data_IF_624677476209
#
_entry.id   IF_624677476209
#
_cell.length_a   1.000
_cell.length_b   1.000
_cell.length_c   1.000
_cell.angle_alpha   90.00
_cell.angle_beta   90.00
_cell.angle_gamma   90.00
#
_symmetry.space_group_name_H-M   'P 1'
#
loop_
_entity.id
_entity.type
_entity.pdbx_description
1 polymer ?
#
# COMPACT_ATOMS: atom_id res chain seq x y z
N UNK A 1 -18.06 -40.49 -2.35
CA UNK A 1 -17.29 -41.43 -2.39
C UNK A 1 -16.93 -42.18 -4.22
N UNK A 2 -16.40 -41.24 -5.09
CA UNK A 2 -16.29 -41.53 -6.43
C UNK A 2 -15.07 -42.73 -6.44
N UNK A 3 -15.47 -44.03 -7.11
CA UNK A 3 -14.75 -44.88 -7.40
C UNK A 3 -13.52 -44.34 -8.51
N UNK A 4 -11.89 -44.14 -8.00
CA UNK A 4 -11.41 -44.14 -9.22
C UNK A 4 -10.69 -45.06 -10.21
N UNK A 5 -10.16 -46.45 -9.27
CA UNK A 5 -9.73 -47.45 -10.13
C UNK A 5 -10.24 -48.73 -9.13
N UNK A 6 -10.51 -50.06 -9.85
CA UNK A 6 -10.90 -50.92 -9.22
C UNK A 6 -10.27 -52.38 -10.04
N UNK A 7 -8.66 -52.29 -9.80
CA UNK A 7 -7.99 -53.14 -10.05
C UNK A 7 -8.22 -54.87 -9.76
N UNK A 8 -8.33 -55.52 -10.04
CA UNK A 8 -8.25 -56.90 -10.00
C UNK A 8 -7.13 -57.71 -9.46
N UNK A 9 -7.07 -58.22 -8.35
CA UNK A 9 -6.13 -58.55 -7.32
C UNK A 9 -6.30 -59.83 -8.48
N UNK A 10 -5.00 -60.24 -8.86
CA UNK A 10 -4.18 -61.75 -9.42
C UNK A 10 -4.03 -62.88 -8.50
N UNK A 11 -3.27 -62.10 -7.67
CA UNK A 11 -2.23 -63.20 -6.85
C UNK A 11 -2.45 -62.37 -5.76
N UNK A 12 -1.82 -63.56 -4.55
CA UNK A 12 -1.16 -62.68 -2.78
C UNK A 12 -0.21 -61.94 -3.47
N UNK A 13 -0.40 -60.69 -2.83
CA UNK A 13 1.19 -59.98 -2.52
C UNK A 13 1.88 -60.22 -1.50
N UNK A 14 2.86 -61.13 -1.60
CA UNK A 14 3.72 -61.33 -0.15
C UNK A 14 4.87 -60.48 0.31
N UNK A 15 5.35 -59.86 -0.94
CA UNK A 15 6.04 -59.06 -1.23
C UNK A 15 5.64 -57.16 -0.40
N UNK A 16 4.84 -57.25 0.10
CA UNK A 16 4.37 -56.05 0.17
C UNK A 16 4.16 -54.73 -0.60
N UNK A 17 4.50 -54.86 -2.48
CA UNK A 17 4.46 -54.42 -2.89
C UNK A 17 3.26 -54.69 -4.36
N UNK A 18 2.71 -53.61 -5.08
CA UNK A 18 2.41 -53.90 -6.04
C UNK A 18 2.27 -53.35 -7.01
N UNK A 19 2.17 -53.99 -8.81
CA UNK A 19 1.62 -52.82 -9.83
C UNK A 19 0.71 -53.09 -10.25
N UNK A 20 0.28 -52.12 -10.42
CA UNK A 20 -1.57 -51.89 -11.13
C UNK A 20 -0.85 -51.56 -12.73
N UNK A 21 -1.44 -52.98 -13.68
CA UNK A 21 -0.92 -52.39 -14.96
C UNK A 21 -2.76 -52.64 -16.03
N UNK A 22 -2.66 -51.60 -16.85
CA UNK A 22 -3.46 -51.65 -17.84
C UNK A 22 -3.09 -50.76 -18.95
N UNK A 23 -4.87 -50.62 -19.83
CA UNK A 23 -4.45 -50.19 -20.92
C UNK A 23 -4.70 -48.32 -20.68
N UNK A 24 -3.52 -47.88 -19.82
CA UNK A 24 -3.62 -46.66 -19.30
C UNK A 24 -2.97 -45.45 -20.46
N UNK A 25 -3.64 -44.68 -20.72
CA UNK A 25 -2.88 -43.29 -21.01
C UNK A 25 -2.07 -43.08 -20.34
N UNK A 26 -0.66 -41.97 -20.73
CA UNK A 26 0.33 -41.99 -19.99
C UNK A 26 -0.41 -40.18 -19.13
N UNK A 27 -1.24 -39.98 -19.44
CA UNK A 27 -1.80 -38.45 -18.08
C UNK A 27 -3.15 -39.45 -17.35
N UNK A 28 -3.54 -40.49 -17.71
CA UNK A 28 -4.35 -41.34 -16.49
C UNK A 28 -3.17 -41.99 -15.66
N UNK A 29 -2.46 -42.55 -16.47
CA UNK A 29 -1.14 -43.08 -15.61
C UNK A 29 -0.47 -42.44 -14.00
N UNK A 30 -0.22 -40.94 -15.03
CA UNK A 30 0.25 -40.17 -14.02
C UNK A 30 -0.95 -39.35 -13.00
N UNK A 31 -2.03 -39.00 -13.06
CA UNK A 31 -3.01 -39.13 -12.40
C UNK A 31 -3.42 -39.83 -11.57
N UNK A 32 -3.13 -41.04 -11.77
CA UNK A 32 -3.49 -42.54 -10.66
C UNK A 32 -2.53 -42.85 -10.08
N UNK A 33 -0.83 -42.11 -10.12
CA UNK A 33 0.11 -42.18 -9.50
C UNK A 33 -0.17 -41.28 -8.67
N UNK A 34 -0.53 -39.91 -9.37
CA UNK A 34 -0.46 -38.83 -7.99
C UNK A 34 -1.60 -38.81 -6.98
N UNK A 35 -2.85 -39.39 -6.98
CA UNK A 35 -3.86 -39.85 -6.15
C UNK A 35 -3.63 -41.13 -5.62
N UNK A 36 -2.09 -41.75 -5.83
CA UNK A 36 -2.26 -42.91 -5.05
C UNK A 36 -1.04 -42.54 -3.94
N UNK A 37 -0.17 -41.61 -4.74
CA UNK A 37 0.97 -41.05 -3.25
C UNK A 37 0.30 -40.16 -2.68
N UNK A 38 -0.95 -39.20 -2.80
CA UNK A 38 -1.98 -38.48 -1.98
C UNK A 38 -2.49 -39.12 -1.06
N UNK A 39 -3.06 -40.54 -1.04
CA UNK A 39 -3.22 -41.45 -0.20
C UNK A 39 -5.32 -41.32 0.20
N UNK A 40 -5.59 -42.03 1.11
CA UNK A 40 -6.90 -41.54 1.58
C UNK A 40 -6.92 -40.75 2.85
N UNK A 41 -7.58 -39.76 2.45
CA UNK A 41 -7.18 -38.39 3.21
C UNK A 41 -8.49 -38.52 3.98
N UNK A 42 -7.71 -38.79 5.98
CA UNK A 42 -8.59 -39.07 6.52
C UNK A 42 -9.76 -38.53 7.14
N UNK A 43 -10.11 -37.22 6.70
CA UNK A 43 -11.12 -36.52 6.80
C UNK A 43 -11.57 -35.57 5.20
N UNK A 44 -12.40 -35.43 5.22
CA UNK A 44 -13.35 -34.79 3.81
C UNK A 44 -12.37 -33.43 3.50
N UNK A 45 -12.33 -33.20 2.31
CA UNK A 45 -11.65 -31.99 1.97
C UNK A 45 -13.05 -31.17 1.13
N UNK A 46 -13.58 -30.22 1.66
CA UNK A 46 -14.66 -28.99 1.00
C UNK A 46 -13.50 -28.02 0.51
N UNK A 47 -13.31 -27.71 -0.54
CA UNK A 47 -13.59 -25.84 -1.06
C UNK A 47 -14.34 -25.36 -0.86
N UNK A 48 -13.32 -24.50 0.29
CA UNK A 48 -14.26 -23.68 0.81
C UNK A 48 -14.21 -22.37 -0.30
N UNK A 49 -12.83 -22.00 -0.83
CA UNK A 49 -13.09 -20.97 -1.60
C UNK A 49 -11.91 -21.08 -2.78
N UNK A 50 -12.77 -21.45 -3.89
CA UNK A 50 -11.67 -21.19 -5.02
C UNK A 50 -11.73 -20.11 -5.87
N UNK A 51 -10.29 -18.94 -5.94
CA UNK A 51 -10.47 -17.68 -7.01
C UNK A 51 -9.46 -17.89 -7.92
N UNK A 52 -10.01 -18.18 -9.25
CA UNK A 52 -8.79 -18.12 -10.31
C UNK A 52 -8.83 -16.46 -10.96
N UNK A 53 -8.30 -16.03 -10.41
CA UNK A 53 -7.82 -14.71 -11.32
C UNK A 53 -7.54 -15.11 -12.65
N UNK A 54 -7.67 -14.46 -13.59
CA UNK A 54 -7.15 -14.59 -14.96
C UNK A 54 -5.88 -13.31 -15.11
N UNK A 55 -4.96 -13.47 -15.64
CA UNK A 55 -3.98 -12.60 -16.09
C UNK A 55 -4.63 -11.22 -16.69
N UNK A 56 -5.43 -11.27 -17.46
CA UNK A 56 -5.75 -10.39 -18.29
C UNK A 56 -6.84 -9.34 -17.36
N UNK A 57 -7.66 -10.49 -15.83
CA UNK A 57 -8.84 -9.41 -14.94
C UNK A 57 -7.70 -8.55 -14.22
N UNK A 58 -6.06 -9.20 -13.87
CA UNK A 58 -5.06 -8.77 -13.23
C UNK A 58 -4.53 -7.20 -13.88
N UNK A 59 -4.44 -7.15 -15.31
CA UNK A 59 -4.21 -5.97 -15.89
C UNK A 59 -5.15 -5.35 -16.14
N UNK A 60 -6.49 -5.09 -16.18
CA UNK A 60 -7.54 -4.19 -16.34
C UNK A 60 -7.86 -3.66 -14.87
N UNK A 61 -7.49 -4.41 -13.83
CA UNK A 61 -7.52 -4.04 -12.61
C UNK A 61 -6.24 -2.90 -12.18
N UNK A 62 -5.40 -3.44 -12.39
CA UNK A 62 -3.71 -2.87 -12.16
C UNK A 62 -4.08 -1.14 -12.98
N UNK A 63 -4.54 -1.18 -14.49
CA UNK A 63 -4.75 0.46 -14.92
C UNK A 63 -5.66 0.97 -14.58
N UNK A 64 -6.94 -0.19 -14.14
CA UNK A 64 -7.96 1.16 -13.40
C UNK A 64 -7.27 1.69 -12.15
N UNK A 65 -6.76 1.19 -11.35
CA UNK A 65 -5.89 1.21 -10.10
C UNK A 65 -4.82 2.59 -10.52
N UNK A 66 -4.35 2.72 -11.63
CA UNK A 66 -2.79 3.29 -11.69
C UNK A 66 -4.12 4.77 -12.54
N UNK A 67 -5.10 4.85 -13.25
CA UNK A 67 -5.73 5.54 -13.57
C UNK A 67 -6.12 6.41 -12.36
N UNK A 68 -7.06 5.86 -11.56
CA UNK A 68 -7.66 6.41 -10.12
C UNK A 68 -6.59 7.06 -9.33
N UNK A 69 -5.63 6.25 -9.22
CA UNK A 69 -4.59 7.02 -8.81
C UNK A 69 -3.73 8.20 -9.14
N UNK A 70 -3.29 8.50 -10.62
CA UNK A 70 -3.36 9.73 -10.68
C UNK A 70 -4.79 10.86 -11.14
N UNK A 71 -5.96 10.42 -11.61
CA UNK A 71 -7.29 11.43 -11.54
C UNK A 71 -7.18 11.79 -9.52
N UNK A 72 -6.79 10.96 -8.88
CA UNK A 72 -6.77 11.59 -7.12
C UNK A 72 -6.05 12.39 -7.17
N UNK A 73 -4.65 12.16 -7.58
CA UNK A 73 -3.40 13.30 -7.21
C UNK A 73 -3.26 14.18 -7.98
N UNK A 74 -4.00 14.55 -9.43
CA UNK A 74 -4.06 15.79 -9.89
C UNK A 74 -4.97 16.62 -9.09
N UNK A 75 -6.78 15.40 -8.81
CA UNK A 75 -7.02 16.64 -8.41
C UNK A 75 -6.87 17.39 -6.51
N UNK A 76 -6.02 16.28 -6.02
CA UNK A 76 -5.47 17.02 -4.47
C UNK A 76 -4.80 17.91 -4.94
N UNK A 77 -3.61 18.24 -5.84
CA UNK A 77 -2.82 18.97 -6.03
C UNK A 77 -3.61 20.18 -6.80
N UNK A 78 -4.47 20.37 -7.41
CA UNK A 78 -5.06 21.60 -8.21
C UNK A 78 -6.09 22.06 -6.28
N UNK A 79 -6.61 21.01 -5.88
CA UNK A 79 -7.22 21.16 -4.48
C UNK A 79 -6.21 22.50 -3.95
N UNK A 80 -4.98 21.50 -3.41
CA UNK A 80 -3.96 22.11 -2.56
C UNK A 80 -3.73 23.89 -3.04
N UNK A 81 -3.54 23.99 -4.29
CA UNK A 81 -3.31 24.78 -4.92
C UNK A 81 -3.95 26.20 -4.82
N UNK A 82 -5.86 25.68 -5.58
CA UNK A 82 -6.71 26.44 -5.14
C UNK A 82 -7.20 27.21 -3.62
N UNK A 83 -6.79 26.47 -2.38
CA UNK A 83 -6.77 26.56 -1.10
C UNK A 83 -6.14 27.42 -0.64
N UNK A 84 -4.66 26.86 -0.74
CA UNK A 84 -3.32 27.44 0.13
C UNK A 84 -2.48 28.44 -0.75
N UNK A 85 -2.60 28.50 -2.31
CA UNK A 85 -2.23 29.19 -3.22
C UNK A 85 -0.82 29.24 -3.13
N UNK A 86 0.15 29.79 -2.92
CA UNK A 86 1.72 29.77 -2.82
C UNK A 86 2.08 28.42 -1.65
N UNK A 87 1.54 28.30 -0.85
CA UNK A 87 1.87 27.19 -0.34
C UNK A 87 1.33 26.13 -0.57
N UNK A 88 0.35 25.71 -1.00
CA UNK A 88 -0.48 24.72 -1.67
C UNK A 88 0.79 24.41 -2.83
N UNK A 89 1.35 25.24 -3.80
CA UNK A 89 2.18 24.76 -4.50
C UNK A 89 3.43 23.95 -4.20
N UNK A 90 3.70 24.68 -2.91
CA UNK A 90 4.81 23.45 -2.00
C UNK A 90 4.98 22.59 -1.36
N UNK A 91 3.44 22.17 -0.94
CA UNK A 91 2.72 21.14 -0.93
C UNK A 91 2.65 20.16 -1.81
N UNK A 92 2.31 20.43 -2.97
CA UNK A 92 2.28 19.60 -4.20
C UNK A 92 3.39 19.29 -4.75
N UNK A 93 4.39 19.88 -4.65
CA UNK A 93 5.92 19.58 -4.81
C UNK A 93 6.71 18.52 -3.36
N UNK A 94 5.93 18.88 -2.50
CA UNK A 94 6.31 17.95 -1.47
C UNK A 94 5.71 16.71 -1.83
N UNK A 95 4.43 16.70 -1.68
CA UNK A 95 3.42 15.41 -2.24
C UNK A 95 4.00 14.59 -3.32
N UNK A 96 4.61 15.07 -4.83
CA UNK A 96 4.91 14.94 -5.63
C UNK A 96 6.51 14.23 -5.55
N UNK A 97 7.11 14.49 -4.22
CA UNK A 97 8.41 14.10 -3.62
C UNK A 97 8.02 12.74 -3.28
N UNK A 98 6.80 12.79 -1.96
CA UNK A 98 6.13 11.96 -1.44
C UNK A 98 6.09 10.41 -2.56
N UNK A 99 5.26 10.56 -3.60
CA UNK A 99 4.93 9.52 -4.39
C UNK A 99 6.46 8.81 -4.98
N UNK A 100 7.11 9.68 -5.50
CA UNK A 100 8.54 9.14 -6.02
C UNK A 100 9.13 8.64 -4.77
N UNK A 101 9.23 9.12 -3.81
CA UNK A 101 10.52 8.57 -2.64
C UNK A 101 9.50 7.13 -2.17
N UNK A 102 8.11 7.07 -1.90
CA UNK A 102 7.16 6.15 -2.05
C UNK A 102 7.58 5.03 -2.65
N UNK A 103 7.58 4.94 -4.40
CA UNK A 103 7.59 4.16 -5.06
C UNK A 103 8.95 3.81 -5.19
N UNK A 104 10.11 4.81 -4.84
CA UNK A 104 11.45 4.17 -4.88
C UNK A 104 11.93 3.25 -4.19
N UNK A 105 11.36 3.16 -2.76
CA UNK A 105 11.39 2.29 -1.33
C UNK A 105 10.62 0.89 -1.62
N UNK A 106 9.45 0.96 -2.25
CA UNK A 106 8.83 -0.05 -2.60
C UNK A 106 9.70 -0.72 -3.90
N UNK A 107 10.30 -0.09 -4.70
CA UNK A 107 10.84 -0.66 -5.53
C UNK A 107 12.29 -1.49 -4.89
N UNK A 108 13.03 -0.72 -3.80
CA UNK A 108 14.17 -1.03 -3.24
C UNK A 108 14.23 -2.08 -2.66
N UNK A 109 12.67 -2.35 -2.06
CA UNK A 109 12.30 -3.78 -0.94
C UNK A 109 12.29 -4.52 -1.52
N UNK A 110 11.61 -4.67 -3.06
CA UNK A 110 11.26 -5.77 -4.24
C UNK A 110 9.82 -5.92 -4.00
N UNK A 111 8.84 -5.31 -3.22
CA UNK A 111 7.77 -4.93 -2.47
C UNK A 111 6.83 -5.34 -4.57
N UNK A 112 5.89 -6.11 -3.96
CA UNK A 112 4.86 -6.56 -5.40
C UNK A 112 3.65 -5.40 -5.19
N UNK A 113 3.58 -4.86 -6.11
CA UNK A 113 2.03 -3.91 -6.01
C UNK A 113 1.42 -4.67 -6.46
N UNK A 114 -0.17 -4.88 -5.40
CA UNK A 114 -1.35 -5.84 -4.98
C UNK A 114 -2.41 -4.73 -5.48
N UNK A 115 -3.25 -4.90 -5.82
CA UNK A 115 -4.42 -4.33 -5.86
C UNK A 115 -4.98 -3.40 -5.13
N UNK A 116 -4.99 -4.20 -3.33
CA UNK A 116 -4.27 -3.63 -2.60
C UNK A 116 -3.79 -2.41 -1.87
N UNK A 117 -2.65 -2.71 -2.46
CA UNK A 117 -1.38 -1.68 -2.17
C UNK A 117 -1.28 -0.86 -3.28
N UNK A 118 -2.09 -0.67 -4.50
CA UNK A 118 -2.88 0.66 -5.24
C UNK A 118 -3.39 1.21 -4.31
N UNK A 119 -4.57 0.58 -3.81
CA UNK A 119 -5.47 1.53 -2.84
C UNK A 119 -5.15 2.06 -1.43
N UNK A 120 -3.92 1.22 -0.87
CA UNK A 120 -2.79 1.93 -0.14
C UNK A 120 -2.10 3.07 -0.44
N UNK A 121 -1.78 3.15 -2.06
CA UNK A 121 -0.75 4.23 -2.45
C UNK A 121 -2.00 5.77 -2.68
N UNK A 122 -3.11 5.57 -2.81
CA UNK A 122 -4.38 6.38 -3.26
C UNK A 122 -4.86 6.76 -1.55
N UNK A 123 -4.96 6.05 -0.37
CA UNK A 123 -5.00 6.26 1.44
C UNK A 123 -3.83 7.47 1.64
N UNK A 124 -2.35 6.68 1.28
CA UNK A 124 -1.39 7.32 1.83
C UNK A 124 -1.01 9.08 0.68
N UNK A 125 -1.49 8.94 -0.20
CA UNK A 125 -1.46 10.57 -1.01
C UNK A 125 -2.50 11.34 -0.32
N UNK A 126 -4.02 10.48 0.24
CA UNK A 126 -4.92 11.56 1.20
C UNK A 126 -4.33 12.24 2.23
N UNK A 127 -3.73 11.10 3.10
CA UNK A 127 -2.86 11.11 4.43
C UNK A 127 -1.81 12.30 4.33
N UNK A 128 -1.46 12.16 3.47
CA UNK A 128 -0.01 13.34 3.40
C UNK A 128 -0.23 14.37 3.13
N UNK A 129 -1.49 15.02 2.09
CA UNK A 129 -1.99 16.06 2.28
C UNK A 129 -2.31 16.87 3.66
N UNK A 130 -3.07 15.91 4.48
CA UNK A 130 -3.60 16.60 5.99
C UNK A 130 -2.28 16.79 6.82
N UNK A 131 -1.28 16.44 6.54
CA UNK A 131 0.26 16.60 7.19
C UNK A 131 0.41 18.38 6.90
N UNK A 132 -0.03 18.46 5.55
CA UNK A 132 0.74 19.94 5.27
C UNK A 132 -0.76 20.81 5.47
N UNK A 133 -1.91 20.69 5.53
CA UNK A 133 -2.79 20.76 5.59
C UNK A 133 -2.96 21.34 7.44
N UNK A 134 -2.75 20.49 8.19
CA UNK A 134 -2.61 21.09 9.02
C UNK A 134 -1.42 21.64 9.93
N UNK A 135 -0.14 21.99 9.15
CA UNK A 135 0.81 22.99 9.09
C UNK A 135 0.26 24.40 8.65
N UNK A 136 -0.38 24.42 7.68
CA UNK A 136 -0.65 25.52 7.39
C UNK A 136 -2.14 26.31 7.86
N UNK A 137 -2.44 25.43 8.35
CA UNK A 137 -4.05 25.95 9.18
C UNK A 137 -3.33 26.31 10.56
N UNK A 138 -2.12 26.03 11.39
CA UNK A 138 -1.54 26.17 12.58
C UNK A 138 -0.68 27.42 12.07
N UNK A 139 -0.10 27.31 10.90
CA UNK A 139 0.54 29.10 10.84
C UNK A 139 -0.46 29.57 10.26
N UNK A 140 -1.65 29.74 9.98
CA UNK A 140 -2.81 30.85 9.36
C UNK A 140 -3.15 30.99 10.88
N UNK A 141 -3.11 30.24 12.13
CA UNK A 141 -3.91 30.66 13.18
C UNK A 141 -2.78 31.22 14.25
N UNK A 142 -1.69 31.05 13.76
CA UNK A 142 -0.09 31.74 14.56
C UNK A 142 -0.09 33.39 13.90
N UNK A 143 -0.99 33.79 12.47
CA UNK A 143 -1.03 34.55 11.93
C UNK A 143 -1.99 35.68 12.57
N UNK A 144 -2.75 34.96 12.54
CA UNK A 144 -4.05 35.83 13.13
C UNK A 144 -4.28 36.46 14.47
N UNK A 145 -3.13 35.28 15.25
CA UNK A 145 -2.90 35.83 16.42
C UNK A 145 -1.75 36.77 16.73
N UNK A 146 -1.19 37.42 15.57
CA UNK A 146 -0.98 38.59 15.59
C UNK A 146 0.70 38.60 15.51
N UNK A 147 1.53 37.40 15.28
CA UNK A 147 2.30 36.73 15.16
C UNK A 147 3.45 37.29 13.98
N UNK A 148 4.66 37.54 13.83
CA UNK A 148 5.00 37.70 12.53
C UNK A 148 5.48 36.81 11.60
N UNK A 149 5.45 37.18 10.13
CA UNK A 149 5.42 35.75 9.13
C UNK A 149 6.42 34.73 9.48
N UNK A 150 7.38 35.16 9.50
CA UNK A 150 8.88 34.19 10.07
C UNK A 150 8.33 33.08 11.01
N UNK A 151 7.65 34.05 12.40
CA UNK A 151 8.07 33.51 13.72
C UNK A 151 6.52 32.71 13.52
N UNK A 152 5.38 32.72 12.69
CA UNK A 152 4.63 31.83 12.80
C UNK A 152 4.40 30.69 11.76
N UNK A 153 5.58 30.82 10.43
CA UNK A 153 5.64 29.57 10.09
C UNK A 153 6.64 28.62 10.80
N UNK A 154 7.37 29.00 12.07
CA UNK A 154 8.21 28.63 12.73
C UNK A 154 7.42 28.19 13.95
N UNK A 155 6.44 28.62 14.24
CA UNK A 155 5.75 28.07 15.80
C UNK A 155 4.55 26.91 14.83
N UNK A 156 4.06 27.35 13.47
CA UNK A 156 2.85 26.62 12.87
C UNK A 156 3.71 25.17 12.75
N UNK A 157 4.72 25.07 12.44
CA UNK A 157 5.32 23.49 11.69
C UNK A 157 5.51 22.98 13.55
N UNK A 158 5.69 23.82 14.26
CA UNK A 158 6.33 23.26 15.59
C UNK A 158 5.14 22.26 16.30
N UNK A 159 4.36 23.70 16.47
CA UNK A 159 2.67 23.04 16.96
C UNK A 159 2.22 21.30 16.11
N UNK A 160 2.49 21.84 14.65
CA UNK A 160 1.56 21.06 13.92
C UNK A 160 2.10 19.19 14.04
N UNK A 161 3.53 19.68 14.62
CA UNK A 161 4.72 18.39 14.87
C UNK A 161 3.75 16.91 15.68
N UNK A 162 3.50 17.55 16.76
CA UNK A 162 3.11 16.48 17.62
C UNK A 162 2.07 15.93 17.19
N UNK A 163 0.77 16.30 16.59
CA UNK A 163 -0.25 15.89 16.11
C UNK A 163 -0.13 15.02 14.82
N UNK A 164 0.98 15.70 14.27
CA UNK A 164 1.04 14.97 12.74
C UNK A 164 1.83 13.52 13.46
N UNK A 165 2.58 13.47 13.89
CA UNK A 165 3.43 12.31 14.59
C UNK A 165 2.23 11.52 15.67
N UNK A 166 1.41 11.66 16.23
CA UNK A 166 0.32 11.04 16.99
C UNK A 166 -0.89 10.31 16.25
N UNK A 167 -1.03 11.17 15.16
CA UNK A 167 -1.97 10.61 14.47
C UNK A 167 -1.36 9.70 13.51
N UNK A 168 -0.79 9.77 12.77
CA UNK A 168 0.58 8.83 11.70
C UNK A 168 1.10 7.69 12.53
N UNK A 169 1.50 7.70 14.34
CA UNK A 169 2.01 6.90 14.73
C UNK A 169 0.74 5.73 14.77
N UNK A 170 -0.68 5.94 15.45
CA UNK A 170 -1.54 5.04 15.14
C UNK A 170 -1.95 4.27 14.28
N UNK A 171 -1.37 4.82 12.76
CA UNK A 171 -1.93 4.29 11.58
C UNK A 171 -0.33 3.44 11.21
N UNK A 172 0.33 3.75 11.51
CA UNK A 172 1.31 2.96 11.19
C UNK A 172 1.38 1.27 12.06
N UNK A 173 0.98 1.66 13.30
CA UNK A 173 0.72 0.48 14.24
C UNK A 173 0.17 0.06 13.52
N UNK A 174 -1.30 0.41 13.06
CA UNK A 174 -2.16 -0.84 12.66
C UNK A 174 -1.24 -1.35 10.97
N UNK A 175 -0.80 -0.94 9.87
CA UNK A 175 -0.06 -0.94 9.19
C UNK A 175 1.18 -2.04 9.43
N UNK A 176 2.28 -2.14 10.84
CA UNK A 176 2.79 -3.32 11.33
C UNK A 176 1.74 -4.49 11.42
N UNK A 177 0.86 -4.26 12.28
CA UNK A 177 0.52 -5.61 12.69
C UNK A 177 -0.77 -6.20 11.47
N UNK A 178 -0.94 -5.37 10.36
CA UNK A 178 -1.13 -6.22 8.79
C UNK A 178 -0.34 -6.95 7.94
N UNK A 179 1.06 -5.72 8.44
CA UNK A 179 2.18 -7.05 7.90
C UNK A 179 2.60 -7.97 8.59
N UNK A 180 2.47 -8.38 9.77
CA UNK A 180 2.76 -9.36 10.41
C UNK A 180 1.79 -10.46 10.23
N UNK A 181 0.30 -10.14 10.57
CA UNK A 181 -0.91 -11.18 10.65
C UNK A 181 -1.22 -11.34 9.53
N UNK A 182 -1.39 -10.12 8.64
CA UNK A 182 -1.80 -10.29 7.03
C UNK A 182 -0.79 -11.54 6.12
N UNK A 183 -1.90 -12.12 5.19
CA UNK A 183 -1.38 -12.98 3.85
C UNK A 183 -1.47 -12.12 2.88
N UNK A 184 -1.03 -12.26 1.90
CA UNK A 184 -1.08 -12.41 0.65
C UNK A 184 -1.14 -10.94 0.07
N UNK A 185 -2.62 -10.38 -0.43
CA UNK A 185 -2.43 -9.14 -0.79
C UNK A 185 -2.54 -8.18 0.47
N UNK A 186 -3.02 -8.31 1.15
CA UNK A 186 -3.03 -7.99 2.71
C UNK A 186 -1.25 -7.41 2.97
N UNK A 187 -0.62 -8.05 2.83
CA UNK A 187 0.59 -7.98 3.55
C UNK A 187 1.02 -6.82 2.24
N UNK A 188 0.54 -6.91 1.17
CA UNK A 188 0.65 -5.50 0.25
C UNK A 188 0.42 -4.23 0.47
N UNK A 189 -0.74 -4.43 1.10
CA UNK A 189 -1.04 -2.86 1.32
C UNK A 189 -0.68 -2.70 2.81
N UNK A 190 -0.64 -3.52 3.73
CA UNK A 190 0.45 -3.16 4.66
C UNK A 190 1.97 -2.78 4.75
N UNK A 191 2.53 -2.82 3.45
CA UNK A 191 3.76 -2.63 3.17
C UNK A 191 3.63 -1.10 2.49
N UNK A 192 2.86 -0.98 1.16
CA UNK A 192 2.55 0.58 0.96
C UNK A 192 2.08 1.21 2.00
N UNK A 193 1.14 1.05 3.06
CA UNK A 193 0.36 1.96 4.13
C UNK A 193 1.54 1.98 4.81
N UNK A 194 2.45 1.50 5.54
CA UNK A 194 3.65 1.79 5.97
C UNK A 194 4.66 2.61 5.73
N UNK A 195 5.19 2.43 4.88
CA UNK A 195 6.12 3.50 3.60
C UNK A 195 5.37 4.33 3.64
N UNK A 196 4.26 4.82 2.69
CA UNK A 196 3.32 5.71 2.47
C UNK A 196 3.83 6.77 3.69
N UNK A 197 3.27 6.58 4.84
CA UNK A 197 3.06 6.99 6.32
C UNK A 197 4.55 7.68 6.68
N UNK A 198 5.76 6.76 6.32
CA UNK A 198 7.12 7.20 6.97
C UNK A 198 7.44 8.20 6.29
N UNK A 199 6.99 8.40 4.73
CA UNK A 199 7.86 9.30 3.19
C UNK A 199 6.63 9.92 3.33
N UNK A 200 5.25 10.26 4.22
CA UNK A 200 4.54 11.19 3.65
C UNK A 200 5.18 12.24 5.19
N UNK A 201 5.28 11.45 5.85
CA UNK A 201 5.33 12.77 7.64
C UNK A 201 7.24 13.44 6.81
N UNK A 202 8.18 12.19 6.28
CA UNK A 202 9.54 12.92 6.14
C UNK A 202 9.51 14.10 4.87
N UNK A 203 8.21 14.40 4.15
CA UNK A 203 7.87 14.86 3.12
C UNK A 203 7.16 16.21 3.42
N UNK A 204 6.27 15.76 4.70
CA UNK A 204 5.51 17.45 5.18
C UNK A 204 6.48 17.78 5.98
N UNK A 205 6.92 17.50 6.91
CA UNK A 205 8.13 17.86 7.87
C UNK A 205 9.68 18.29 7.37
N UNK A 206 10.26 17.63 6.53
CA UNK A 206 11.44 17.94 6.22
C UNK A 206 11.28 18.75 4.77
N UNK A 207 10.83 18.08 4.02
CA UNK A 207 10.76 18.65 2.37
C UNK A 207 10.01 20.32 2.01
N UNK A 208 8.10 20.21 2.92
CA UNK A 208 7.76 21.33 3.02
C UNK A 208 7.98 22.46 3.86
N UNK A 209 8.72 22.11 4.82
CA UNK A 209 9.75 23.21 5.82
C UNK A 209 10.61 23.62 4.81
N UNK A 210 11.65 22.60 4.52
CA UNK A 210 12.60 23.10 3.99
C UNK A 210 12.50 24.36 2.60
N UNK A 211 11.41 24.11 2.02
CA UNK A 211 10.99 24.62 0.88
C UNK A 211 10.39 25.81 1.37
N UNK A 212 9.17 26.06 2.53
CA UNK A 212 8.69 27.30 2.95
C UNK A 212 9.62 28.09 3.62
N UNK A 213 11.18 27.96 4.20
CA UNK A 213 11.95 28.59 4.74
C UNK A 213 13.18 29.12 3.71
N UNK A 214 13.33 28.51 2.48
CA UNK A 214 13.82 28.94 1.62
C UNK A 214 12.93 30.33 0.58
N UNK A 215 11.65 30.19 1.06
CA UNK A 215 10.82 31.74 0.37
C UNK A 215 10.82 31.93 1.43
N UNK A 216 10.42 32.01 2.27
CA UNK A 216 10.13 33.10 3.87
C UNK A 216 11.42 33.07 4.33
N UNK A 217 12.83 32.63 4.26
CA UNK A 217 13.44 32.72 4.91
C UNK A 217 14.42 33.62 4.82
N UNK A 218 15.25 34.82 5.57
CA UNK A 218 15.78 35.66 4.96
C UNK A 218 15.17 36.77 3.99
N UNK A 219 13.85 36.84 4.13
CA UNK A 219 12.87 38.12 3.61
C UNK A 219 12.14 38.90 4.38
N UNK A 220 12.14 40.07 4.19
CA UNK A 220 11.21 40.71 5.31
C UNK A 220 9.67 40.56 4.18
N UNK A 221 9.05 39.65 4.99
CA UNK A 221 8.02 39.24 4.14
C UNK A 221 6.82 40.04 4.92
N UNK A 222 6.07 40.79 4.38
CA UNK A 222 5.18 41.82 4.75
C UNK A 222 3.72 40.80 4.99
N UNK A 223 3.32 39.50 4.19
CA UNK A 223 2.39 39.28 4.69
C UNK A 223 2.64 38.14 2.94
N UNK A 224 1.77 36.38 4.04
CA UNK A 224 2.17 35.41 3.60
C UNK A 224 0.81 34.99 2.70
N UNK A 225 1.13 34.48 1.58
CA UNK A 225 -0.28 34.45 0.49
C UNK A 225 -0.10 32.63 0.85
N UNK A 226 -1.41 32.75 1.96
CA UNK A 226 -1.68 31.49 2.66
C UNK A 226 -3.01 31.56 2.56
#
# INVERSE_FOLDING_TARGET
DEVVSAPVIRDAIQTGSGQISGNFTVEESTNLAVLLRAGALPAGLSFVEERTIGPSLGAENIAKGVTATQVGFIAVLVFMIIIYRAFGVFASIALSFNLILLIALMSMLGATLTLPGIAGIVLTLGMAVDANVLIFSRIREEIFNGMSPQRAVHEGFDKAFSAIIDGNLTTLLVGVILFAMGSGPIKGFAVTLSLGIITSMFSAIMVTRAMVNLAVGGRDVKKLWL
#
